data_IF_722290280721
#
_entry.id   IF_722290280721
#
_cell.length_a   1.000
_cell.length_b   1.000
_cell.length_c   1.000
_cell.angle_alpha   90.00
_cell.angle_beta   90.00
_cell.angle_gamma   90.00
#
_symmetry.space_group_name_H-M   'P 1'
#
loop_
_entity.id
_entity.type
_entity.pdbx_description
1 polymer ?
#
# COMPACT_ATOMS: atom_id res chain seq x y z
N UNK A 1 45.86 24.00 -10.69
CA UNK A 1 45.24 23.01 -10.45
C UNK A 1 44.37 22.73 -9.11
N UNK A 2 44.15 23.56 -8.29
CA UNK A 2 43.48 23.09 -7.04
C UNK A 2 41.84 23.24 -6.93
N UNK A 3 41.71 24.28 -7.77
CA UNK A 3 40.10 25.00 -7.59
C UNK A 3 39.04 24.08 -8.62
N UNK A 4 39.62 23.22 -9.51
CA UNK A 4 38.45 22.29 -10.50
C UNK A 4 38.47 20.66 -9.50
N UNK A 5 39.25 20.51 -8.77
CA UNK A 5 39.66 19.43 -7.71
C UNK A 5 37.96 19.19 -6.49
N UNK A 6 38.05 20.80 -6.25
CA UNK A 6 36.82 21.05 -5.32
C UNK A 6 35.59 20.82 -5.80
N UNK A 7 35.23 21.42 -6.90
CA UNK A 7 34.06 21.37 -7.67
C UNK A 7 33.28 20.29 -8.18
N UNK A 8 34.40 19.01 -8.74
CA UNK A 8 34.38 17.99 -8.80
C UNK A 8 33.55 17.05 -7.87
N UNK A 9 34.36 17.13 -6.68
CA UNK A 9 34.10 16.68 -5.07
C UNK A 9 32.39 16.95 -5.03
N UNK A 10 32.33 18.48 -4.76
CA UNK A 10 31.29 18.92 -4.30
C UNK A 10 30.09 18.54 -5.34
N UNK A 11 30.18 18.55 -6.50
CA UNK A 11 29.17 17.91 -7.45
C UNK A 11 29.24 15.98 -7.10
N UNK A 12 30.29 15.29 -7.37
CA UNK A 12 30.00 14.03 -6.91
C UNK A 12 29.24 13.71 -5.14
N UNK A 13 29.46 14.40 -4.17
CA UNK A 13 28.59 14.28 -2.96
C UNK A 13 26.87 15.08 -3.20
N UNK A 14 26.76 15.91 -3.78
CA UNK A 14 25.06 16.38 -4.14
C UNK A 14 24.55 15.02 -5.17
N UNK A 15 25.36 15.16 -6.12
CA UNK A 15 24.52 13.43 -6.80
C UNK A 15 24.26 12.09 -5.83
N UNK A 16 25.46 12.14 -5.03
CA UNK A 16 25.26 10.79 -3.90
C UNK A 16 24.27 11.23 -2.79
N UNK A 17 24.26 12.30 -2.56
CA UNK A 17 23.19 12.68 -1.56
C UNK A 17 21.89 12.70 -2.23
N UNK A 18 21.50 13.31 -3.76
CA UNK A 18 19.98 13.29 -4.57
C UNK A 18 19.83 11.27 -4.88
N UNK A 19 21.13 10.72 -4.78
CA UNK A 19 21.01 9.42 -4.95
C UNK A 19 20.03 8.05 -3.86
N UNK A 20 20.67 9.41 -2.68
CA UNK A 20 20.85 8.99 -1.01
C UNK A 20 19.38 8.83 -1.23
N UNK A 21 18.43 10.39 -1.37
CA UNK A 21 16.99 10.44 -1.40
C UNK A 21 15.94 9.88 -2.36
N UNK A 22 16.53 9.56 -3.20
CA UNK A 22 15.04 8.91 -3.89
C UNK A 22 15.62 7.76 -3.61
N UNK A 23 16.37 7.07 -3.19
CA UNK A 23 16.33 5.50 -2.43
C UNK A 23 15.80 5.42 -1.45
N UNK A 24 15.71 6.37 -0.30
CA UNK A 24 14.85 6.53 0.62
C UNK A 24 13.41 6.70 -0.23
N UNK A 25 12.83 7.63 -0.51
CA UNK A 25 12.05 8.10 -0.86
C UNK A 25 11.04 6.57 -1.77
N UNK A 26 12.00 5.61 -2.82
CA UNK A 26 11.57 4.40 -3.33
C UNK A 26 11.14 3.18 -2.82
N UNK A 27 12.19 3.69 -0.85
CA UNK A 27 12.25 2.67 0.28
C UNK A 27 10.89 3.27 1.05
N UNK A 28 10.38 4.27 0.94
CA UNK A 28 9.59 4.85 1.89
C UNK A 28 8.32 4.70 0.89
N UNK A 29 8.18 4.29 0.08
CA UNK A 29 6.99 4.11 -0.95
C UNK A 29 6.77 2.65 -1.38
N UNK A 30 8.08 1.87 -1.53
CA UNK A 30 7.79 0.06 -0.37
C UNK A 30 7.87 -0.18 0.60
N UNK A 31 7.90 0.52 1.87
CA UNK A 31 7.33 0.32 3.04
C UNK A 31 5.93 0.98 3.57
N UNK A 32 5.06 1.87 2.58
CA UNK A 32 3.57 2.01 2.56
C UNK A 32 2.59 1.42 1.85
N UNK A 33 3.05 0.88 -0.01
CA UNK A 33 2.93 -0.37 -0.69
C UNK A 33 2.51 -1.81 0.28
N UNK A 34 3.82 -1.89 0.84
CA UNK A 34 3.56 -3.36 2.10
C UNK A 34 2.86 -2.80 3.05
N UNK A 35 1.99 -2.24 3.59
CA UNK A 35 0.85 -1.51 4.33
C UNK A 35 0.17 -1.68 3.78
N UNK A 36 -0.23 -1.79 2.55
CA UNK A 36 -1.73 -1.31 2.10
C UNK A 36 -2.21 -3.03 1.60
N UNK A 37 -3.41 -2.85 1.40
CA UNK A 37 -4.48 -3.94 1.48
C UNK A 37 -5.61 -3.38 -0.13
N UNK A 38 -6.00 -4.15 -0.62
CA UNK A 38 -7.03 -3.59 -1.86
C UNK A 38 -8.33 -4.57 -1.33
N UNK A 39 -9.30 -4.08 -0.89
CA UNK A 39 -10.71 -4.91 -0.63
C UNK A 39 -11.70 -4.18 -2.05
N UNK A 40 -12.23 -5.27 -2.61
CA UNK A 40 -13.35 -5.44 -3.60
C UNK A 40 -14.55 -5.59 -3.17
N UNK A 41 -15.73 -5.26 -3.36
CA UNK A 41 -16.83 -5.60 -2.87
C UNK A 41 -18.14 -4.99 -4.01
N UNK A 42 -19.18 -5.64 -4.66
CA UNK A 42 -20.18 -5.90 -5.19
C UNK A 42 -21.10 -4.45 -4.94
N UNK A 43 -21.51 -4.31 -3.50
CA UNK A 43 -22.58 -3.30 -3.10
C UNK A 43 -22.51 -2.22 -2.02
N UNK A 44 -22.83 -1.28 -1.65
CA UNK A 44 -22.77 -0.76 -0.64
C UNK A 44 -22.38 0.54 -0.07
N UNK A 45 -22.24 1.33 1.01
CA UNK A 45 -21.56 1.87 1.76
C UNK A 45 -20.14 1.46 1.83
N UNK A 46 -18.92 1.77 1.42
CA UNK A 46 -17.28 1.62 1.54
C UNK A 46 -16.46 1.24 2.89
N UNK A 47 -16.68 3.04 3.33
CA UNK A 47 -16.34 3.17 4.73
C UNK A 47 -16.86 1.92 5.52
N UNK A 48 -17.98 2.53 6.02
CA UNK A 48 -18.71 1.24 7.46
C UNK A 48 -18.37 -0.31 6.71
N UNK A 49 -18.00 -0.21 5.15
CA UNK A 49 -18.59 -2.18 5.30
C UNK A 49 -17.03 -2.64 5.17
N UNK A 50 -15.97 -1.61 4.76
CA UNK A 50 -14.44 -1.98 5.18
C UNK A 50 -14.00 -1.91 6.38
N UNK A 51 -14.56 -1.41 7.11
CA UNK A 51 -14.17 -1.23 8.45
C UNK A 51 -15.18 -2.79 9.44
N UNK A 52 -16.26 -3.27 8.88
CA UNK A 52 -16.88 -4.61 9.35
C UNK A 52 -16.33 -5.23 8.95
N UNK A 53 -15.44 -5.34 7.26
CA UNK A 53 -15.07 -6.69 7.26
C UNK A 53 -13.61 -6.83 7.53
N UNK A 54 -12.56 -6.00 8.28
CA UNK A 54 -11.82 -5.66 9.10
C UNK A 54 -12.04 -6.04 10.51
N UNK A 55 -12.90 -5.67 11.26
CA UNK A 55 -13.48 -6.16 12.30
C UNK A 55 -14.14 -7.76 12.65
N UNK A 56 -14.36 -8.32 11.56
CA UNK A 56 -15.13 -9.38 11.54
C UNK A 56 -13.35 -10.32 11.28
N UNK A 57 -12.71 -9.95 10.33
CA UNK A 57 -11.12 -10.99 10.44
C UNK A 57 -10.58 -10.49 11.98
N UNK A 58 -10.30 -9.30 12.38
CA UNK A 58 -9.38 -9.35 13.26
C UNK A 58 -10.01 -7.79 13.69
N UNK A 59 -10.56 -7.71 15.42
CA UNK A 59 -11.19 -6.57 15.62
C UNK A 59 -10.07 -5.75 16.33
N UNK A 60 -8.34 -5.87 16.40
CA UNK A 60 -7.55 -4.79 17.06
C UNK A 60 -6.43 -4.33 15.76
N UNK A 61 -7.20 -3.87 14.34
CA UNK A 61 -6.23 -3.88 13.47
C UNK A 61 -6.53 -2.38 13.22
N UNK A 62 -5.18 -1.15 13.15
CA UNK A 62 -5.50 -0.14 13.28
C UNK A 62 -5.44 0.46 11.63
N UNK A 63 -6.39 0.76 11.10
CA UNK A 63 -6.37 1.17 10.15
C UNK A 63 -5.70 3.06 9.41
N UNK A 64 -4.83 3.66 8.95
CA UNK A 64 -4.27 4.69 8.66
C UNK A 64 -4.94 5.43 7.68
N UNK A 65 -5.48 4.61 6.59
CA UNK A 65 -6.05 5.29 5.43
C UNK A 65 -6.95 4.68 4.83
N UNK A 66 -8.28 4.85 4.42
CA UNK A 66 -8.64 4.44 3.39
C UNK A 66 -9.24 5.13 1.99
N UNK A 67 -8.42 4.77 0.93
CA UNK A 67 -8.55 5.45 -0.15
C UNK A 67 -9.95 4.31 -1.44
N UNK A 68 -10.57 5.33 -1.71
CA UNK A 68 -11.91 4.54 -2.37
C UNK A 68 -10.94 4.93 -3.97
N UNK A 69 -10.87 3.38 -4.78
CA UNK A 69 -10.88 3.80 -5.93
C UNK A 69 -12.38 3.57 -6.90
N UNK A 70 -11.87 4.87 -7.65
CA UNK A 70 -13.55 4.91 -8.77
C UNK A 70 -13.14 3.16 -9.75
N UNK A 71 -13.87 2.39 -9.83
CA UNK A 71 -14.43 1.33 -10.35
C UNK A 71 -14.69 1.69 -11.48
N UNK A 72 -14.07 1.80 -12.98
CA UNK A 72 -14.24 2.33 -14.55
C UNK A 72 -15.90 1.16 -14.63
N UNK A 73 -16.93 2.15 -15.64
CA UNK A 73 -18.27 1.85 -16.09
C UNK A 73 -18.29 0.05 -16.04
N UNK A 74 -17.53 -1.10 -16.35
CA UNK A 74 -17.52 -1.99 -16.75
C UNK A 74 -17.11 -2.94 -15.25
N UNK A 75 -17.02 -2.46 -14.20
CA UNK A 75 -16.22 -3.35 -12.95
C UNK A 75 -17.62 -3.12 -12.16
N UNK A 76 -18.28 -4.56 -11.75
CA UNK A 76 -19.29 -4.24 -10.77
C UNK A 76 -18.84 -4.24 -9.15
N UNK A 77 -19.21 -2.92 -8.57
CA UNK A 77 -18.61 -2.64 -7.11
C UNK A 77 -17.55 -1.77 -7.15
N UNK A 78 -17.05 -1.51 -5.41
CA UNK A 78 -16.27 -0.47 -5.76
C UNK A 78 -15.46 -1.46 -4.89
N UNK A 79 -13.84 -0.31 -5.24
CA UNK A 79 -12.55 -0.54 -5.12
C UNK A 79 -11.88 0.10 -3.76
N UNK A 80 -11.39 -0.65 -2.88
CA UNK A 80 -11.09 0.21 -2.12
C UNK A 80 -9.36 -0.21 -1.24
N UNK A 81 -8.86 0.61 -1.23
CA UNK A 81 -7.01 0.74 -0.94
C UNK A 81 -6.89 0.83 0.59
N UNK A 82 -6.65 0.46 1.60
CA UNK A 82 -6.83 0.13 2.77
C UNK A 82 -5.16 0.30 2.87
N UNK A 83 -4.79 1.31 3.97
CA UNK A 83 -3.16 1.70 4.87
C UNK A 83 -3.35 1.48 5.84
N UNK A 84 -3.03 -0.06 6.39
CA UNK A 84 -2.58 -0.80 7.89
C UNK A 84 -1.92 0.26 8.69
N UNK A 85 -1.70 0.39 9.58
CA UNK A 85 -1.19 1.18 10.69
C UNK A 85 0.90 0.58 10.59
N UNK A 86 0.11 -1.13 10.45
CA UNK A 86 1.36 -1.61 10.22
C UNK A 86 1.60 -2.63 9.33
N UNK A 87 2.40 -3.76 8.69
CA UNK A 87 2.57 -4.54 7.88
C UNK A 87 2.05 -6.16 8.66
N UNK A 88 2.32 -5.94 9.86
CA UNK A 88 2.07 -6.91 11.17
C UNK A 88 0.54 -7.30 10.96
N UNK A 89 -0.12 -5.99 10.75
CA UNK A 89 -1.84 -5.90 10.64
C UNK A 89 -2.20 -6.27 9.62
N UNK A 90 -1.87 -6.24 8.26
CA UNK A 90 -2.00 -6.53 7.24
C UNK A 90 -1.73 -8.07 7.36
N UNK A 91 -0.76 -8.50 7.66
CA UNK A 91 -0.42 -9.90 7.60
C UNK A 91 -1.78 -10.30 8.75
N UNK A 92 -1.84 -9.98 9.66
CA UNK A 92 -2.88 -10.51 10.00
C UNK A 92 -4.58 -10.85 9.16
N UNK A 93 -5.00 -9.07 8.78
CA UNK A 93 -5.83 -9.59 7.60
C UNK A 93 -5.62 -10.63 6.61
N UNK A 94 -4.71 -10.84 6.17
CA UNK A 94 -4.76 -11.27 4.92
C UNK A 94 -4.51 -13.44 5.29
N UNK A 95 -4.00 -13.28 6.17
CA UNK A 95 -4.23 -14.62 7.20
C UNK A 95 -5.82 -14.90 7.04
N UNK A 96 -6.28 -14.22 7.52
CA UNK A 96 -7.83 -14.34 8.26
C UNK A 96 -8.52 -13.85 6.85
N UNK A 97 -8.33 -13.88 5.75
CA UNK A 97 -9.30 -14.09 4.23
C UNK A 97 -10.11 -14.88 3.98
N UNK A 98 -9.76 -15.62 4.24
CA UNK A 98 -10.07 -17.38 4.08
C UNK A 98 -11.73 -17.60 4.19
N UNK A 99 -12.18 -16.98 5.72
CA UNK A 99 -13.33 -16.51 5.81
C UNK A 99 -14.33 -15.59 4.77
N UNK A 100 -13.64 -15.28 4.02
CA UNK A 100 -14.71 -15.04 2.52
C UNK A 100 -14.19 -15.72 1.63
N UNK A 101 -13.80 -16.72 1.20
CA UNK A 101 -13.65 -17.40 0.20
C UNK A 101 -15.44 -17.84 0.05
N UNK A 102 -15.87 -17.85 -1.32
CA UNK A 102 -17.28 -17.70 -1.77
C UNK A 102 -18.72 -16.97 -1.76
N UNK A 103 -17.86 -15.76 -0.84
CA UNK A 103 -18.62 -14.66 -0.95
C UNK A 103 -18.35 -13.76 -1.87
N UNK A 104 -19.00 -12.57 -2.21
CA UNK A 104 -18.64 -11.20 -3.34
C UNK A 104 -17.72 -10.28 -2.71
N UNK A 105 -16.71 -10.45 -1.82
CA UNK A 105 -15.44 -9.83 -0.96
C UNK A 105 -14.70 -10.71 -1.57
N UNK A 106 -13.52 -9.62 -2.03
CA UNK A 106 -12.08 -9.62 -2.16
C UNK A 106 -11.49 -9.27 -1.50
N UNK A 107 -10.38 -9.97 -1.13
CA UNK A 107 -9.18 -9.22 -0.05
C UNK A 107 -7.66 -9.24 -1.05
N UNK A 108 -7.03 -8.55 -1.22
CA UNK A 108 -5.77 -9.18 -1.66
C UNK A 108 -4.64 -8.18 -1.09
N UNK A 109 -3.16 -8.29 -1.77
CA UNK A 109 -2.25 -7.34 -1.60
C UNK A 109 -2.09 -6.60 -2.48
N UNK A 110 -1.90 -5.57 -1.86
CA UNK A 110 -1.43 -4.33 -3.08
C UNK A 110 0.23 -4.28 -3.06
N UNK A 111 0.42 -5.42 -4.39
CA UNK A 111 1.80 -5.65 -4.50
C UNK A 111 1.51 -5.08 -5.93
N UNK A 112 3.36 -4.28 -6.23
CA UNK A 112 3.67 -3.84 -7.29
C UNK A 112 3.65 -4.74 -8.06
N UNK A 113 3.82 -4.51 -9.48
CA UNK A 113 3.69 -5.46 -10.76
C UNK A 113 5.43 -5.93 -10.69
N UNK A 114 6.33 -5.69 -10.13
CA UNK A 114 7.86 -6.30 -9.90
C UNK A 114 7.56 -7.45 -8.63
N UNK A 115 6.57 -7.27 -7.67
CA UNK A 115 6.04 -8.15 -6.54
C UNK A 115 5.48 -9.49 -7.02
N UNK A 116 4.84 -9.30 -8.20
CA UNK A 116 3.70 -10.31 -8.37
C UNK A 116 4.64 -11.23 -9.66
N UNK A 117 5.52 -10.97 -9.90
CA UNK A 117 6.14 -11.33 -10.93
C UNK A 117 7.51 -12.55 -10.25
#
# INVERSE_FOLDING_TARGET
>A
DKKRSGEDKGRVREWKEGKGKMREERRSERKEKKRNIIIKEVEGEIERKIRQILDSIEKSVVVEKIRKLEAGRREKGWMGVITMGSVVDKGRILRGKGKFRGRDVWIEEDLTWKERR
#
